data_IF_223122392846
#
_entry.id   IF_223122392846
#
_cell.length_a   1.000
_cell.length_b   1.000
_cell.length_c   1.000
_cell.angle_alpha   90.00
_cell.angle_beta   90.00
_cell.angle_gamma   90.00
#
_symmetry.space_group_name_H-M   'P 1'
#
loop_
_entity.id
_entity.type
_entity.pdbx_description
1 polymer ?
#
# COMPACT_ATOMS: atom_id res chain seq x y z
N UNK A 1 5.94 8.45 1.22
CA UNK A 1 6.49 9.06 -0.21
C UNK A 1 7.52 8.26 -0.96
N UNK A 2 7.29 7.13 -0.73
CA UNK A 2 8.54 6.27 -1.85
C UNK A 2 9.59 6.51 -1.88
N UNK A 3 10.42 6.12 -0.39
CA UNK A 3 11.97 6.70 -0.45
C UNK A 3 12.56 5.36 0.34
N UNK A 4 12.02 4.17 -0.18
CA UNK A 4 12.69 2.88 1.06
C UNK A 4 13.64 2.58 0.18
N UNK A 5 14.07 2.92 -1.02
CA UNK A 5 15.42 1.93 -1.65
C UNK A 5 15.47 1.00 -2.34
N UNK A 6 13.71 0.53 -2.61
CA UNK A 6 13.42 -0.48 -2.97
C UNK A 6 12.40 0.44 -4.58
N UNK A 7 13.31 0.09 -5.66
CA UNK A 7 12.65 1.05 -7.26
C UNK A 7 10.88 0.27 -7.03
N UNK A 8 10.70 -0.77 -7.67
CA UNK A 8 9.29 -1.07 -7.03
C UNK A 8 8.51 -0.86 -6.39
N UNK A 9 8.45 -0.74 -4.57
CA UNK A 9 7.91 -0.40 -3.61
C UNK A 9 7.53 0.94 -3.52
N UNK A 10 8.79 1.67 -4.39
CA UNK A 10 8.69 3.15 -4.56
C UNK A 10 8.24 3.82 -5.14
N UNK A 11 8.28 2.98 -6.60
CA UNK A 11 7.27 3.53 -7.89
C UNK A 11 5.89 3.58 -7.49
N UNK A 12 5.47 2.35 -6.45
CA UNK A 12 3.71 2.05 -6.38
C UNK A 12 3.50 3.12 -5.08
N UNK A 13 4.39 3.59 -4.18
CA UNK A 13 4.48 4.91 -3.37
C UNK A 13 4.13 5.95 -4.12
N UNK A 14 4.44 6.39 -5.16
CA UNK A 14 4.51 7.75 -5.61
C UNK A 14 3.37 7.54 -6.61
N UNK A 15 3.31 6.41 -7.09
CA UNK A 15 1.83 6.51 -8.31
C UNK A 15 0.50 6.87 -7.23
N UNK A 16 0.74 5.90 -6.29
CA UNK A 16 -0.37 6.62 -5.32
C UNK A 16 -0.55 7.58 -4.72
N UNK A 17 -0.03 8.21 -4.45
CA UNK A 17 -0.07 9.84 -4.56
C UNK A 17 0.02 10.63 -5.38
N UNK A 18 0.43 10.24 -6.49
CA UNK A 18 0.14 10.80 -7.80
C UNK A 18 -1.63 10.77 -8.69
N UNK A 19 -1.35 9.94 -8.84
CA UNK A 19 -2.77 9.54 -9.59
C UNK A 19 -3.92 9.15 -8.66
N UNK A 20 -3.84 8.40 -7.43
CA UNK A 20 -4.72 8.48 -6.23
C UNK A 20 -5.06 7.10 -6.73
N UNK A 21 -4.33 6.39 -7.51
CA UNK A 21 -4.54 4.60 -8.05
C UNK A 21 -3.37 4.03 -7.91
N UNK A 22 -3.62 2.28 -7.70
CA UNK A 22 -2.58 1.46 -8.12
C UNK A 22 -2.77 -0.17 -8.39
N UNK A 23 -2.65 -0.17 -9.23
CA UNK A 23 -2.75 -1.81 -9.24
C UNK A 23 -2.47 -2.26 -8.70
N UNK A 24 -3.56 -3.75 -7.92
CA UNK A 24 -3.65 -4.94 -7.26
C UNK A 24 -2.41 -5.39 -7.08
N UNK A 25 -1.90 -5.84 -8.01
CA UNK A 25 -0.37 -6.48 -7.78
C UNK A 25 0.58 -5.95 -7.28
N UNK A 26 1.05 -4.45 -7.56
CA UNK A 26 1.48 -3.40 -6.64
C UNK A 26 1.53 -3.43 -5.30
N UNK A 27 -0.01 -3.28 -5.26
CA UNK A 27 -0.78 -3.46 -3.64
C UNK A 27 -0.21 -4.03 -2.94
N UNK A 28 -0.32 -5.43 -2.90
CA UNK A 28 0.31 -6.43 -2.69
C UNK A 28 1.47 -6.69 -2.36
N UNK A 29 2.61 -6.50 -3.09
CA UNK A 29 3.75 -5.91 -3.01
C UNK A 29 4.04 -4.82 -1.85
N UNK A 30 3.60 -3.92 -2.18
CA UNK A 30 3.82 -2.64 -0.90
C UNK A 30 3.24 -3.11 0.57
N UNK A 31 2.11 -3.80 0.25
CA UNK A 31 1.55 -4.17 1.92
C UNK A 31 2.26 -5.50 2.25
N UNK A 32 3.03 -6.30 1.72
CA UNK A 32 3.73 -7.56 1.96
C UNK A 32 5.16 -7.08 2.48
N UNK A 33 6.07 -5.86 1.75
CA UNK A 33 7.09 -4.62 2.41
C UNK A 33 7.13 -4.33 3.33
N UNK A 34 5.61 -4.19 3.95
CA UNK A 34 5.66 -2.99 4.81
C UNK A 34 5.31 -3.63 5.98
N UNK A 35 4.89 -5.14 5.77
CA UNK A 35 4.59 -6.43 7.10
C UNK A 35 5.87 -7.03 7.36
N UNK A 36 6.40 -7.27 6.41
CA UNK A 36 7.42 -8.71 6.41
C UNK A 36 8.67 -8.56 6.43
N UNK A 37 8.66 -7.29 5.57
CA UNK A 37 9.93 -6.55 5.35
C UNK A 37 10.42 -5.61 6.35
N UNK A 38 9.71 -5.03 6.91
CA UNK A 38 9.37 -3.61 7.78
C UNK A 38 9.27 -3.83 9.12
N UNK A 39 8.36 -5.01 9.08
CA UNK A 39 7.82 -5.50 10.43
C UNK A 39 6.87 -4.64 11.16
N UNK A 40 6.30 -3.45 10.64
CA UNK A 40 4.96 -2.82 10.94
C UNK A 40 3.84 -3.10 10.67
N UNK A 41 2.84 -2.80 11.45
CA UNK A 41 1.33 -3.11 11.56
C UNK A 41 0.78 -3.25 10.10
N UNK A 42 -0.03 -3.89 9.72
CA UNK A 42 -0.65 -3.04 8.63
C UNK A 42 -1.86 -2.16 8.59
N UNK A 43 -2.55 -2.39 9.74
CA UNK A 43 -3.34 -1.00 9.82
C UNK A 43 -2.92 0.29 9.33
N UNK A 44 -1.32 0.50 9.90
CA UNK A 44 -0.89 1.91 9.01
C UNK A 44 -0.99 2.35 7.83
N UNK A 45 -0.67 1.06 7.27
CA UNK A 45 -0.80 0.86 5.84
C UNK A 45 -1.99 1.11 4.89
N UNK A 46 -2.98 0.53 5.61
CA UNK A 46 -4.66 0.33 5.16
C UNK A 46 -4.63 1.62 5.30
N UNK A 47 -4.93 2.40 6.82
CA UNK A 47 -4.81 3.64 6.91
C UNK A 47 -3.97 5.26 5.66
N UNK A 48 -2.70 4.64 5.31
CA UNK A 48 -2.40 5.59 4.49
C UNK A 48 -2.90 5.43 3.00
N UNK A 49 -3.22 4.27 2.81
CA UNK A 49 -3.89 3.93 1.48
C UNK A 49 -4.91 4.86 0.71
N UNK A 50 -5.57 4.49 2.45
CA UNK A 50 -7.56 5.18 2.66
C UNK A 50 -7.15 6.63 2.22
N UNK A 51 -5.78 7.10 2.56
CA UNK A 51 -6.11 9.02 2.44
C UNK A 51 -5.82 9.42 1.06
N UNK A 52 -5.50 8.43 0.10
CA UNK A 52 -4.63 8.60 -1.30
C UNK A 52 -5.56 8.06 -2.43
N UNK A 53 -6.50 6.90 -2.44
CA UNK A 53 -7.35 6.15 -3.19
C UNK A 53 -8.71 6.97 -3.00
N UNK A 54 -8.92 7.22 -4.56
CA UNK A 54 -9.85 7.94 -5.21
C UNK A 54 -11.21 6.84 -5.06
N UNK A 55 -11.04 5.95 -5.25
CA UNK A 55 -12.20 4.73 -5.73
C UNK A 55 -11.90 4.38 -4.16
N UNK A 56 -11.23 4.31 -3.00
CA UNK A 56 -10.89 3.86 -1.63
C UNK A 56 -12.63 3.45 -1.25
N UNK A 57 -12.65 1.97 -1.20
CA UNK A 57 -13.54 0.98 -0.26
C UNK A 57 -12.56 0.77 1.08
N UNK A 58 -13.25 1.23 2.40
CA UNK A 58 -12.94 0.29 3.54
C UNK A 58 -13.05 -1.54 3.30
N UNK A 59 -14.10 -1.51 3.63
CA UNK A 59 -14.02 -3.21 3.07
C UNK A 59 -12.91 -3.73 2.01
N UNK A 60 -12.91 -3.87 0.62
CA UNK A 60 -12.01 -4.33 0.07
C UNK A 60 -10.01 -3.77 0.34
N UNK A 61 -10.09 -2.54 1.01
CA UNK A 61 -8.60 -1.86 1.30
C UNK A 61 -8.52 -2.62 2.46
N UNK A 62 -9.19 -2.94 3.45
CA UNK A 62 -9.28 -3.64 4.93
C UNK A 62 -8.86 -5.30 4.63
N UNK A 63 -9.81 -5.46 3.71
CA UNK A 63 -9.38 -7.41 3.19
C UNK A 63 -7.96 -7.66 2.87
N UNK A 64 -7.93 -6.64 1.47
CA UNK A 64 -6.55 -6.57 0.93
C UNK A 64 -4.97 -6.47 2.04
N UNK A 65 -5.42 -5.56 2.71
CA UNK A 65 -3.82 -6.16 3.47
C UNK A 65 -3.95 -6.42 4.78
N UNK A 66 -5.41 -7.47 5.18
CA UNK A 66 -5.38 -8.75 6.10
C UNK A 66 -4.72 -9.83 5.55
N UNK A 67 -4.98 -10.02 4.25
CA UNK A 67 -4.88 -11.15 3.47
C UNK A 67 -3.42 -11.29 2.85
N UNK A 68 -2.65 -10.17 2.91
CA UNK A 68 -1.44 -10.01 3.03
C UNK A 68 -0.20 -9.91 3.66
N UNK A 69 -0.85 -9.36 4.83
CA UNK A 69 0.02 -9.56 6.15
C UNK A 69 0.69 -10.42 6.70
#
# INVERSE_FOLDING_TARGET
EGRTGYPFVDAGMRQLRAEGWVHNRVRMVVASFLVKDLHLDWQRGAAHFMQWLRDGDIASNQHGWQWTA
#
